data_IF_480143500504
#
_entry.id   IF_480143500504
#
_cell.length_a   1.000
_cell.length_b   1.000
_cell.length_c   1.000
_cell.angle_alpha   90.00
_cell.angle_beta   90.00
_cell.angle_gamma   90.00
#
_symmetry.space_group_name_H-M   'P 1'
#
loop_
_entity.id
_entity.type
_entity.pdbx_description
1 polymer ?
#
# COMPACT_ATOMS: atom_id res chain seq x y z
N UNK A 1 5.02 5.87 -11.68
CA UNK A 1 5.60 4.35 -11.48
C UNK A 1 7.06 4.65 -10.63
N UNK A 2 6.99 4.06 -9.47
CA UNK A 2 8.82 4.53 -8.72
C UNK A 2 8.74 2.72 -9.12
N UNK A 3 9.90 2.45 -10.37
CA UNK A 3 10.91 1.62 -10.08
C UNK A 3 11.48 1.27 -8.82
N UNK A 4 11.37 -0.68 -8.61
CA UNK A 4 11.99 -1.05 -7.59
C UNK A 4 13.54 -0.82 -7.69
N UNK A 5 14.02 -0.98 -6.99
CA UNK A 5 15.88 -1.17 -6.78
C UNK A 5 16.56 -1.12 -5.38
N UNK A 6 17.27 -2.21 -5.76
CA UNK A 6 18.45 -2.59 -4.34
C UNK A 6 19.73 -2.23 -5.00
N UNK A 7 20.08 -1.80 -3.58
CA UNK A 7 21.90 -0.78 -3.99
C UNK A 7 22.62 -2.06 -2.99
N UNK A 8 23.31 -2.53 -3.53
CA UNK A 8 24.64 -3.58 -3.40
C UNK A 8 25.97 -3.52 -3.04
N UNK A 9 26.79 -2.92 -1.78
CA UNK A 9 27.85 -3.10 -2.32
C UNK A 9 28.92 -4.07 -0.86
N UNK A 10 29.68 -3.82 -1.34
CA UNK A 10 31.00 -5.14 -0.42
C UNK A 10 31.02 -4.73 0.93
N UNK A 11 30.93 -5.14 1.95
CA UNK A 11 30.90 -4.39 3.06
C UNK A 11 32.68 -4.88 3.66
N UNK A 12 33.47 -5.44 3.45
CA UNK A 12 34.96 -5.49 3.30
C UNK A 12 35.24 -3.82 3.08
N UNK A 13 35.01 -3.49 2.02
CA UNK A 13 35.40 -2.33 1.63
C UNK A 13 34.95 -0.78 2.50
N UNK A 14 33.77 -0.94 2.08
CA UNK A 14 32.83 0.24 2.69
C UNK A 14 32.22 0.26 3.87
N UNK A 15 32.26 -1.12 4.85
CA UNK A 15 31.73 -0.92 6.14
C UNK A 15 30.10 -1.48 6.07
N UNK A 16 29.96 -1.82 7.28
CA UNK A 16 28.52 -2.03 7.68
C UNK A 16 27.76 -0.89 7.91
N UNK A 17 26.51 -0.41 7.58
CA UNK A 17 26.05 0.53 8.14
C UNK A 17 25.48 0.33 9.69
N UNK A 18 25.10 1.16 10.72
CA UNK A 18 24.75 1.34 11.55
C UNK A 18 23.02 1.64 11.75
N UNK A 19 22.34 2.07 11.35
CA UNK A 19 20.98 2.11 10.81
C UNK A 19 20.38 2.65 9.70
N UNK A 20 19.43 2.34 9.14
CA UNK A 20 18.74 2.54 7.70
C UNK A 20 19.33 3.81 7.30
N UNK A 21 19.09 4.95 7.99
CA UNK A 21 19.51 6.49 7.30
C UNK A 21 21.51 6.47 7.04
N UNK A 22 21.65 5.82 7.77
CA UNK A 22 23.40 6.02 7.46
C UNK A 22 23.30 4.95 5.96
N UNK A 23 22.88 3.88 6.18
CA UNK A 23 22.94 2.98 5.51
C UNK A 23 22.31 3.87 3.70
N UNK A 24 21.30 4.46 3.95
CA UNK A 24 20.73 5.33 2.90
C UNK A 24 21.91 6.78 1.95
N UNK A 25 22.32 7.48 3.12
CA UNK A 25 23.84 8.16 2.82
C UNK A 25 24.69 7.29 2.16
N UNK A 26 25.37 6.14 2.94
CA UNK A 26 25.92 5.41 1.72
C UNK A 26 25.93 4.92 0.68
N UNK A 27 24.92 4.30 0.53
CA UNK A 27 24.24 3.41 -0.97
C UNK A 27 24.10 5.18 -1.54
N UNK A 28 23.64 6.27 -1.54
CA UNK A 28 23.53 6.97 -2.10
C UNK A 28 25.49 7.53 -2.31
N UNK A 29 26.21 7.87 -2.27
CA UNK A 29 27.48 7.96 -1.59
C UNK A 29 28.44 6.80 -2.66
N UNK A 30 28.56 5.71 -1.99
CA UNK A 30 29.16 4.08 -3.19
C UNK A 30 28.58 4.28 -4.34
N UNK A 31 26.79 4.80 -4.99
CA UNK A 31 26.75 4.51 -6.34
C UNK A 31 27.15 5.58 -7.64
N UNK A 32 28.12 6.93 -6.78
CA UNK A 32 28.97 7.81 -7.69
C UNK A 32 30.14 7.86 -7.21
N UNK A 33 30.89 6.48 -6.52
CA UNK A 33 32.29 6.21 -6.04
C UNK A 33 32.74 5.99 -7.56
N UNK A 34 33.85 6.39 -7.96
CA UNK A 34 34.64 6.03 -8.96
C UNK A 34 35.48 4.67 -8.28
N UNK A 35 34.95 3.32 -8.59
CA UNK A 35 35.83 2.22 -7.94
C UNK A 35 35.57 0.66 -8.87
N UNK A 36 36.50 0.18 -9.01
CA UNK A 36 36.59 -0.62 -9.59
C UNK A 36 35.59 -1.82 -9.15
N UNK A 37 35.42 -2.74 -9.52
CA UNK A 37 34.24 -4.05 -8.91
C UNK A 37 34.98 -4.82 -7.42
N UNK A 38 34.10 -5.00 -6.81
CA UNK A 38 35.14 -5.41 -5.78
C UNK A 38 34.75 -7.27 -6.20
N UNK A 39 35.95 -8.20 -5.12
CA UNK A 39 35.37 -9.30 -5.74
C UNK A 39 34.28 -10.20 -4.65
N UNK A 40 33.71 -9.26 -3.77
CA UNK A 40 32.30 -9.65 -2.99
C UNK A 40 31.04 -9.65 -4.01
N UNK A 41 31.29 -8.41 -4.43
CA UNK A 41 29.90 -7.99 -5.68
C UNK A 41 30.25 -8.54 -6.92
N UNK A 42 31.36 -8.90 -7.41
CA UNK A 42 31.30 -9.50 -8.36
C UNK A 42 30.96 -10.96 -7.97
N UNK A 43 31.65 -12.20 -7.20
CA UNK A 43 31.09 -13.16 -7.00
C UNK A 43 29.51 -13.18 -6.45
N UNK A 44 28.89 -12.48 -5.71
CA UNK A 44 27.69 -12.12 -5.23
C UNK A 44 27.01 -12.12 -6.81
N UNK A 45 26.97 -11.24 -7.82
CA UNK A 45 26.06 -11.24 -8.84
C UNK A 45 26.31 -12.53 -9.79
N UNK A 46 27.33 -13.45 -9.39
CA UNK A 46 27.67 -14.82 -10.57
C UNK A 46 26.95 -15.91 -9.92
N UNK A 47 26.58 -15.93 -8.59
CA UNK A 47 25.74 -16.61 -7.79
C UNK A 47 24.53 -16.24 -8.07
N UNK A 48 23.73 -15.03 -8.19
CA UNK A 48 22.54 -15.20 -7.90
C UNK A 48 22.12 -14.79 -9.80
N UNK A 49 23.12 -14.76 -10.50
CA UNK A 49 22.73 -15.26 -11.57
C UNK A 49 22.69 -16.65 -12.07
N UNK A 50 23.47 -16.90 -11.62
CA UNK A 50 23.44 -19.03 -11.65
C UNK A 50 22.19 -19.30 -10.69
N UNK A 51 21.50 -19.14 -10.03
CA UNK A 51 20.21 -19.50 -9.43
C UNK A 51 19.47 -18.84 -10.41
N UNK A 52 19.09 -17.34 -11.14
CA UNK A 52 18.31 -17.95 -11.64
C UNK A 52 18.03 -18.30 -12.82
N UNK A 53 19.35 -18.93 -13.64
CA UNK A 53 19.32 -19.69 -14.81
C UNK A 53 18.65 -20.70 -14.54
N UNK A 54 18.67 -21.17 -13.27
CA UNK A 54 18.52 -22.89 -13.04
C UNK A 54 16.74 -22.33 -12.79
N UNK A 55 16.50 -21.30 -12.35
CA UNK A 55 14.81 -20.97 -11.78
C UNK A 55 13.77 -20.79 -13.27
N UNK A 56 14.28 -21.29 -14.14
CA UNK A 56 13.24 -21.09 -15.28
C UNK A 56 12.47 -20.28 -16.21
N UNK A 57 12.46 -19.06 -14.93
CA UNK A 57 11.16 -18.32 -15.35
C UNK A 57 11.70 -17.14 -16.11
N UNK A 58 11.02 -16.92 -17.22
CA UNK A 58 11.23 -15.86 -18.47
C UNK A 58 11.03 -14.57 -18.13
N UNK A 59 10.40 -13.83 -16.82
CA UNK A 59 10.08 -12.98 -16.58
C UNK A 59 11.13 -11.72 -16.04
N UNK A 60 12.14 -12.55 -15.84
CA UNK A 60 13.30 -11.75 -14.51
C UNK A 60 14.40 -11.57 -15.59
N UNK A 61 14.22 -12.38 -17.10
CA UNK A 61 15.74 -12.02 -17.33
C UNK A 61 15.67 -10.13 -18.12
N UNK A 62 15.09 -9.54 -18.01
CA UNK A 62 14.92 -8.43 -18.53
C UNK A 62 15.37 -7.41 -17.28
N UNK A 63 15.34 -7.44 -16.24
CA UNK A 63 15.93 -7.01 -15.07
C UNK A 63 17.37 -7.34 -14.37
N UNK A 64 17.48 -8.77 -14.66
CA UNK A 64 18.23 -9.18 -13.89
C UNK A 64 19.37 -9.50 -15.28
N UNK A 65 19.08 -9.60 -16.35
CA UNK A 65 20.15 -10.20 -17.23
C UNK A 65 21.59 -9.06 -16.79
N UNK A 66 22.46 -10.01 -17.52
CA UNK A 66 23.86 -10.32 -17.22
C UNK A 66 24.53 -9.71 -16.06
N UNK A 67 23.81 -9.57 -15.00
CA UNK A 67 24.40 -9.52 -13.90
C UNK A 67 25.80 -9.14 -13.23
N UNK A 68 26.30 -10.22 -13.49
CA UNK A 68 27.58 -10.87 -13.30
C UNK A 68 28.50 -9.89 -14.59
N UNK A 69 28.12 -9.37 -16.07
CA UNK A 69 28.87 -8.43 -16.75
C UNK A 69 28.39 -7.21 -16.56
N UNK A 70 27.42 -6.62 -15.71
CA UNK A 70 26.85 -5.67 -15.39
C UNK A 70 28.16 -4.91 -14.03
N UNK A 71 28.14 -6.28 -12.55
CA UNK A 71 29.00 -6.11 -11.70
C UNK A 71 30.30 -6.20 -12.18
N UNK A 72 31.00 -6.73 -12.96
CA UNK A 72 32.03 -6.56 -13.87
C UNK A 72 32.39 -4.83 -14.26
N UNK A 73 31.78 -4.58 -14.97
CA UNK A 73 31.60 -3.15 -16.17
C UNK A 73 31.13 -1.74 -14.76
N UNK A 74 30.85 -2.26 -13.78
CA UNK A 74 29.89 -1.08 -12.58
C UNK A 74 30.40 0.18 -13.03
N UNK A 75 32.21 0.03 -12.55
CA UNK A 75 33.31 1.30 -12.71
C UNK A 75 32.75 1.76 -11.69
N UNK A 76 32.31 1.34 -10.32
CA UNK A 76 31.60 2.02 -9.04
C UNK A 76 31.56 1.36 -7.68
N UNK A 77 31.60 1.94 -6.86
CA UNK A 77 31.59 1.63 -5.45
C UNK A 77 30.45 0.31 -5.00
N UNK A 78 29.32 0.57 -5.49
CA UNK A 78 28.04 0.05 -5.19
C UNK A 78 27.35 -0.23 -6.51
N UNK A 79 26.84 -1.32 -6.58
CA UNK A 79 25.80 -1.75 -7.49
C UNK A 79 24.44 -1.64 -7.75
N UNK A 80 23.39 -0.90 -8.39
CA UNK A 80 22.45 -0.70 -8.42
C UNK A 80 21.78 -1.77 -9.44
N UNK A 81 20.50 -2.36 -8.80
CA UNK A 81 19.92 -3.85 -9.55
C UNK A 81 18.66 -3.34 -9.11
N UNK A 82 18.17 -3.32 -10.43
CA UNK A 82 16.45 -3.19 -10.79
C UNK A 82 15.95 -4.72 -10.51
N UNK A 83 14.69 -4.33 -9.66
CA UNK A 83 13.83 -5.83 -9.32
C UNK A 83 12.69 -5.67 -10.46
N UNK A 84 12.35 -6.78 -10.50
CA UNK A 84 11.25 -7.05 -11.45
C UNK A 84 9.70 -6.29 -10.73
N UNK A 85 8.47 -6.11 -11.26
CA UNK A 85 7.64 -5.28 -10.83
C UNK A 85 6.53 -6.61 -9.81
N UNK A 86 6.59 -7.75 -10.12
CA UNK A 86 6.12 -9.08 -9.55
C UNK A 86 6.85 -9.83 -9.36
N UNK A 87 6.47 -10.95 -7.85
CA UNK A 87 7.41 -11.76 -7.58
C UNK A 87 9.22 -11.97 -7.36
N UNK A 88 9.25 -10.39 -7.12
CA UNK A 88 10.61 -10.02 -6.69
C UNK A 88 10.83 -10.59 -5.70
N UNK A 89 9.87 -11.22 -4.92
CA UNK A 89 10.57 -11.75 -3.53
C UNK A 89 10.94 -12.73 -2.87
N UNK A 90 11.10 -13.66 -3.88
CA UNK A 90 11.55 -15.12 -3.66
C UNK A 90 13.38 -14.87 -3.87
N UNK A 91 13.22 -13.93 -5.37
CA UNK A 91 14.38 -13.30 -5.89
C UNK A 91 15.25 -12.52 -4.72
N UNK A 92 14.58 -11.84 -4.10
CA UNK A 92 15.16 -11.35 -2.70
C UNK A 92 15.76 -11.74 -1.60
N UNK A 93 14.98 -12.73 -0.94
CA UNK A 93 15.20 -13.78 -0.18
C UNK A 93 16.59 -14.60 -0.92
N UNK A 94 16.81 -15.49 -2.11
CA UNK A 94 18.00 -15.76 -2.40
C UNK A 94 19.11 -14.52 -2.15
N UNK A 95 18.87 -13.87 -2.46
CA UNK A 95 19.79 -12.29 -2.87
C UNK A 95 20.55 -12.10 -1.65
N UNK A 96 19.42 -12.19 -0.65
CA UNK A 96 20.03 -11.59 1.15
C UNK A 96 21.00 -13.10 1.02
N UNK A 97 20.56 -14.28 1.10
CA UNK A 97 20.96 -15.65 1.15
C UNK A 97 22.83 -15.07 0.59
N UNK A 98 22.94 -15.08 -0.92
CA UNK A 98 23.88 -15.00 -1.55
C UNK A 98 24.66 -13.65 -0.83
N UNK A 99 23.86 -12.49 -0.52
CA UNK A 99 24.71 -11.64 -0.05
C UNK A 99 25.40 -11.87 1.17
N UNK A 100 24.86 -12.21 2.08
CA UNK A 100 25.49 -13.02 3.41
C UNK A 100 27.07 -13.83 3.51
N UNK A 101 26.90 -14.79 2.32
CA UNK A 101 27.79 -15.30 2.10
C UNK A 101 29.29 -14.60 1.20
N UNK A 102 28.99 -13.67 0.61
CA UNK A 102 29.11 -12.38 -0.40
C UNK A 102 30.18 -11.34 0.83
N UNK A 103 29.66 -11.17 1.65
CA UNK A 103 30.00 -9.94 2.44
C UNK A 103 28.95 -8.81 1.80
N UNK A 104 28.15 -9.40 1.00
CA UNK A 104 27.03 -7.80 0.36
C UNK A 104 25.99 -7.54 1.08
N UNK A 105 26.43 -5.90 1.61
CA UNK A 105 25.13 -5.07 1.99
C UNK A 105 23.82 -4.81 1.09
N UNK A 106 23.02 -5.39 1.04
CA UNK A 106 21.98 -4.91 0.56
C UNK A 106 20.76 -3.71 0.94
N UNK A 107 20.70 -2.33 0.28
CA UNK A 107 20.13 -1.44 0.44
C UNK A 107 18.98 -1.74 -0.19
N UNK A 108 17.38 -1.85 0.49
CA UNK A 108 16.53 -1.43 -0.28
C UNK A 108 14.98 -0.08 0.33
N UNK A 109 15.15 0.42 -0.12
CA UNK A 109 13.99 1.48 0.08
C UNK A 109 13.13 1.63 0.32
N UNK A 110 12.61 0.97 -1.16
CA UNK A 110 11.08 0.74 -0.89
C UNK A 110 10.73 -0.50 0.25
N UNK A 111 11.27 -1.18 0.32
CA UNK A 111 10.90 -2.31 1.85
C UNK A 111 11.50 -1.27 3.39
N UNK A 112 12.33 -0.12 3.30
CA UNK A 112 12.32 0.36 4.25
C UNK A 112 13.09 -0.19 5.33
N UNK A 113 14.22 -1.30 4.31
CA UNK A 113 15.20 -2.37 4.82
C UNK A 113 16.54 -2.51 4.56
N UNK A 114 17.65 -2.68 5.31
CA UNK A 114 18.69 -2.89 4.82
C UNK A 114 19.35 -4.65 5.52
N UNK A 115 19.43 -5.22 4.38
CA UNK A 115 20.29 -6.81 5.14
C UNK A 115 21.83 -6.85 5.29
N UNK A 116 22.12 -6.99 6.47
CA UNK A 116 23.62 -6.98 6.63
C UNK A 116 24.42 -8.47 6.27
N UNK A 117 25.16 -8.51 5.98
CA UNK A 117 26.11 -10.19 5.86
C UNK A 117 25.75 -10.52 7.30
N UNK A 118 25.64 -10.10 8.70
CA UNK A 118 25.51 -11.04 9.64
C UNK A 118 23.87 -11.78 9.47
N UNK A 119 23.05 -11.52 8.68
CA UNK A 119 21.86 -11.91 9.13
C UNK A 119 20.88 -10.72 9.49
N UNK A 120 21.49 -9.65 9.83
CA UNK A 120 20.50 -8.71 10.75
C UNK A 120 19.95 -8.11 9.99
N UNK A 121 18.57 -7.38 10.15
CA UNK A 121 17.90 -6.19 8.99
C UNK A 121 17.74 -5.46 9.90
N UNK A 122 17.92 -4.21 9.35
CA UNK A 122 17.79 -2.75 9.93
C UNK A 122 16.25 -2.59 9.17
N UNK A 123 15.90 -1.27 9.79
CA UNK A 123 15.78 -1.20 11.37
C UNK A 123 15.62 -2.48 12.00
N UNK A 124 16.03 -2.97 13.20
CA UNK A 124 15.15 -4.06 14.23
C UNK A 124 13.75 -3.85 14.03
N UNK A 125 12.88 -3.30 13.78
CA UNK A 125 11.69 -3.32 14.05
C UNK A 125 10.92 -4.09 12.03
N UNK A 126 11.81 -4.38 11.32
CA UNK A 126 11.57 -4.99 9.75
C UNK A 126 11.97 -6.56 10.27
N UNK A 127 12.33 -6.86 11.47
CA UNK A 127 12.80 -7.98 11.54
C UNK A 127 11.69 -9.32 11.25
N UNK A 128 10.78 -8.89 11.95
CA UNK A 128 9.28 -9.88 11.80
C UNK A 128 8.50 -9.83 10.32
N UNK A 129 8.50 -8.77 9.78
CA UNK A 129 8.23 -8.90 8.21
C UNK A 129 9.21 -9.93 7.47
N UNK A 130 10.80 -9.43 7.39
CA UNK A 130 11.48 -10.60 7.15
C UNK A 130 11.59 -11.41 7.38
N UNK A 131 11.36 -12.30 8.58
CA UNK A 131 11.20 -13.47 8.87
C UNK A 131 9.97 -14.14 7.95
N UNK A 132 8.80 -13.33 8.48
CA UNK A 132 8.01 -13.65 6.80
C UNK A 132 7.93 -13.61 5.86
N UNK A 133 8.50 -13.15 5.28
CA UNK A 133 9.11 -13.35 3.90
C UNK A 133 9.96 -14.36 3.28
N UNK A 134 11.12 -14.74 4.35
CA UNK A 134 11.56 -15.88 4.33
C UNK A 134 11.05 -16.80 4.47
N UNK A 135 10.24 -17.46 5.63
CA UNK A 135 9.84 -18.73 5.75
C UNK A 135 8.46 -18.71 4.56
N UNK A 136 8.11 -17.27 3.89
CA UNK A 136 7.05 -17.82 2.74
C UNK A 136 7.88 -18.04 1.43
N UNK A 137 8.84 -18.28 1.16
CA UNK A 137 9.84 -18.05 0.34
C UNK A 137 11.36 -18.84 0.16
N UNK A 138 11.15 -19.74 1.18
CA UNK A 138 11.94 -20.97 1.74
C UNK A 138 12.00 -22.03 0.55
N UNK A 139 13.27 -22.74 0.23
CA UNK A 139 12.96 -23.88 -0.90
C UNK A 139 11.88 -24.79 -0.77
N UNK A 140 10.96 -25.22 -1.79
CA UNK A 140 9.63 -25.88 -1.35
C UNK A 140 8.37 -25.53 -0.42
N UNK A 141 8.14 -24.49 -0.30
CA UNK A 141 7.08 -23.97 -0.09
C UNK A 141 6.14 -23.70 -0.49
N UNK A 142 5.00 -25.15 -0.51
CA UNK A 142 3.84 -25.06 -0.86
C UNK A 142 2.91 -23.69 -0.74
N UNK A 143 1.88 -23.57 -2.11
CA UNK A 143 0.66 -22.34 -1.39
C UNK A 143 0.04 -23.26 -0.32
N UNK A 144 -0.11 -21.99 1.00
CA UNK A 144 -1.08 -21.86 1.46
C UNK A 144 -2.32 -22.69 1.29
N UNK A 145 -2.98 -23.66 2.10
CA UNK A 145 -3.68 -24.09 1.80
C UNK A 145 -5.21 -24.49 2.65
N UNK A 146 -4.82 -23.48 3.81
CA UNK A 146 -5.85 -22.92 4.88
C UNK A 146 -5.64 -21.59 5.17
N UNK A 147 -6.79 -21.39 5.99
CA UNK A 147 -7.06 -19.43 6.18
C UNK A 147 -5.92 -19.25 7.21
N UNK A 148 -5.74 -19.97 8.09
CA UNK A 148 -4.18 -19.73 9.16
C UNK A 148 -2.88 -19.68 8.21
N UNK A 149 -2.23 -20.66 7.61
CA UNK A 149 -1.31 -21.04 6.59
C UNK A 149 -0.85 -19.54 6.10
N UNK A 150 -2.32 -19.16 5.04
CA UNK A 150 -2.36 -17.76 4.03
C UNK A 150 -2.31 -17.05 4.92
N UNK A 151 -2.86 -16.63 6.13
CA UNK A 151 -2.93 -15.06 7.34
C UNK A 151 -1.29 -15.27 7.28
N UNK A 152 -0.44 -16.53 7.44
CA UNK A 152 0.83 -16.28 8.17
C UNK A 152 1.76 -16.02 7.29
N UNK A 153 1.54 -16.71 6.30
CA UNK A 153 1.79 -15.68 5.19
C UNK A 153 1.88 -14.23 4.18
N UNK A 154 0.61 -14.21 4.38
CA UNK A 154 0.20 -13.02 3.65
C UNK A 154 0.34 -11.34 4.45
N UNK A 155 -0.04 -11.55 5.86
CA UNK A 155 0.06 -10.87 7.04
C UNK A 155 1.80 -9.58 6.63
N UNK A 156 2.73 -10.52 6.55
CA UNK A 156 3.59 -9.61 6.61
C UNK A 156 3.96 -8.90 4.93
N UNK A 157 3.30 -9.56 4.28
CA UNK A 157 3.30 -8.34 3.07
C UNK A 157 2.62 -7.40 3.18
N UNK A 158 1.33 -7.77 3.45
CA UNK A 158 0.28 -6.56 3.58
C UNK A 158 0.82 -5.31 4.44
N UNK A 159 1.77 -5.73 5.75
CA UNK A 159 2.12 -5.07 6.65
C UNK A 159 3.41 -4.35 5.42
N UNK A 160 3.72 -4.77 4.61
CA UNK A 160 4.99 -3.90 4.12
C UNK A 160 4.39 -3.21 2.63
N UNK A 161 3.03 -3.37 2.01
CA UNK A 161 2.44 -2.40 1.96
C UNK A 161 1.77 -1.24 2.61
N UNK A 162 1.23 -1.45 3.73
CA UNK A 162 0.72 -0.42 4.15
C UNK A 162 2.04 0.27 4.58
N UNK A 163 2.82 -0.19 5.22
CA UNK A 163 4.20 0.33 5.84
C UNK A 163 4.62 1.54 4.62
N UNK A 164 4.74 0.94 3.47
CA UNK A 164 5.30 2.28 2.01
C UNK A 164 4.15 3.65 1.89
N UNK A 165 2.94 2.79 2.66
CA UNK A 165 1.85 4.04 2.37
C UNK A 165 1.63 4.70 3.98
N UNK A 166 2.50 4.88 5.24
CA UNK A 166 2.35 5.64 6.52
C UNK A 166 2.63 5.26 7.43
N UNK A 167 2.15 5.47 8.32
CA UNK A 167 2.36 4.57 9.58
C UNK A 167 0.89 4.18 9.89
N UNK A 168 0.84 3.17 9.25
CA UNK A 168 -0.40 1.85 9.89
C UNK A 168 -0.18 1.31 11.25
N UNK A 169 -0.97 1.53 12.09
CA UNK A 169 -1.03 0.88 13.45
C UNK A 169 -1.93 -0.29 13.41
N UNK A 170 -1.60 -1.37 13.97
CA UNK A 170 -2.94 -2.43 14.31
C UNK A 170 -3.74 -2.31 15.31
N UNK A 171 -5.30 -2.29 15.00
CA UNK A 171 -5.80 -2.26 15.91
C UNK A 171 -6.11 -3.36 17.04
N UNK A 172 -5.95 -3.09 18.38
CA UNK A 172 -5.77 -3.90 19.52
C UNK A 172 -7.28 -4.51 19.45
N UNK A 173 -8.27 -3.56 18.96
CA UNK A 173 -9.45 -4.20 19.43
C UNK A 173 -10.52 -4.00 18.22
N UNK A 174 -10.54 -4.93 17.28
CA UNK A 174 -11.05 -5.38 16.36
C UNK A 174 -12.03 -5.33 16.54
N UNK A 175 -13.14 -4.41 15.39
CA UNK A 175 -14.70 -4.28 16.05
C UNK A 175 -15.50 -5.73 16.01
N UNK A 176 -14.93 -6.61 15.41
CA UNK A 176 -15.34 -8.60 15.65
C UNK A 176 -14.23 -8.87 15.20
N UNK A 177 -14.22 -10.63 16.26
CA UNK A 177 -13.47 -10.51 15.76
C UNK A 177 -12.41 -11.78 14.90
N UNK A 178 -13.14 -10.69 13.83
CA UNK A 178 -13.26 -11.93 12.43
C UNK A 178 -11.94 -11.06 11.69
N UNK A 179 -12.08 -9.47 11.76
CA UNK A 179 -11.10 -8.37 10.73
C UNK A 179 -9.98 -7.78 11.76
N UNK A 180 -8.97 -7.87 10.88
CA UNK A 180 -7.27 -7.44 11.06
C UNK A 180 -7.58 -5.75 10.43
N UNK A 181 -7.70 -4.69 11.59
CA UNK A 181 -8.21 -3.59 11.40
C UNK A 181 -6.87 -2.85 11.63
N UNK A 182 -5.89 -2.07 10.75
CA UNK A 182 -5.31 -1.24 10.71
C UNK A 182 -5.87 0.29 10.53
N UNK A 183 -5.16 1.19 11.42
CA UNK A 183 -5.50 2.73 11.79
C UNK A 183 -4.29 3.21 11.18
N UNK A 184 -4.45 4.05 10.65
CA UNK A 184 -3.47 5.54 10.29
C UNK A 184 -4.15 6.60 10.48
N UNK A 185 -4.02 7.66 11.94
CA UNK A 185 -4.47 9.00 12.18
C UNK A 185 -3.36 10.11 11.09
N UNK A 186 -4.46 10.93 9.92
CA UNK A 186 -4.16 11.53 9.41
C UNK A 186 -4.40 13.13 10.05
N UNK A 187 -3.75 14.38 9.14
CA UNK A 187 -4.10 15.45 10.27
C UNK A 187 -5.60 16.11 9.98
N UNK A 188 -6.62 15.47 9.36
CA UNK A 188 -8.07 15.94 9.65
C UNK A 188 -9.00 14.61 9.36
N UNK A 189 -8.80 13.50 8.98
CA UNK A 189 -9.51 12.14 8.76
C UNK A 189 -8.58 11.04 9.77
N UNK A 190 -8.99 10.23 10.18
CA UNK A 190 -9.18 9.04 10.79
C UNK A 190 -9.17 7.81 9.46
N UNK A 191 -8.20 6.96 9.13
CA UNK A 191 -8.64 6.31 8.00
C UNK A 191 -8.43 4.78 9.00
N UNK A 192 -9.16 3.78 8.00
CA UNK A 192 -9.04 2.46 8.94
C UNK A 192 -9.01 1.64 7.30
N UNK A 193 -8.37 0.59 7.52
CA UNK A 193 -8.02 -0.30 6.17
C UNK A 193 -8.03 -1.91 6.98
N UNK A 194 -9.01 -2.78 6.72
CA UNK A 194 -8.85 -3.92 7.19
C UNK A 194 -8.86 -5.38 5.99
N UNK A 195 -8.69 -6.29 6.01
CA UNK A 195 -9.12 -7.30 5.48
C UNK A 195 -9.33 -8.73 5.63
N UNK A 196 -10.45 -8.97 5.38
CA UNK A 196 -11.22 -10.48 5.54
C UNK A 196 -10.06 -11.52 4.88
N UNK A 197 -9.52 -12.67 5.21
CA UNK A 197 -9.50 -13.77 4.26
C UNK A 197 -10.57 -15.00 5.01
N UNK A 198 -10.73 -15.38 3.53
CA UNK A 198 -11.94 -16.66 4.38
C UNK A 198 -11.57 -17.92 3.01
N UNK A 199 -11.97 -18.81 3.48
CA UNK A 199 -11.93 -20.15 2.56
C UNK A 199 -12.90 -20.85 2.00
N UNK A 200 -13.56 -20.70 0.48
CA UNK A 200 -15.14 -21.23 0.38
C UNK A 200 -14.69 -22.15 -0.47
N UNK A 201 -15.19 -23.18 -0.13
CA UNK A 201 -14.69 -24.73 -1.40
C UNK A 201 -12.99 -25.35 -1.24
N UNK A 202 -11.81 -24.84 -0.50
CA UNK A 202 -10.78 -24.99 -0.73
C UNK A 202 -10.05 -23.54 -1.43
N UNK A 203 -11.12 -22.81 -1.83
CA UNK A 203 -10.23 -21.38 -2.52
C UNK A 203 -10.29 -20.50 -1.28
N UNK A 204 -9.09 -20.02 -1.71
CA UNK A 204 -8.60 -18.63 -0.57
C UNK A 204 -9.19 -17.16 -1.42
N UNK A 205 -10.09 -16.51 -0.15
CA UNK A 205 -10.83 -15.67 -0.60
C UNK A 205 -9.67 -14.34 0.14
N UNK A 206 -9.58 -12.70 -0.26
CA UNK A 206 -9.28 -11.68 0.13
C UNK A 206 -10.27 -10.25 -0.12
N UNK A 207 -11.16 -10.38 0.91
CA UNK A 207 -11.62 -8.46 0.67
C UNK A 207 -11.11 -7.91 1.96
N UNK A 208 -11.22 -6.69 0.92
CA UNK A 208 -10.40 -5.07 1.77
C UNK A 208 -11.66 -4.31 2.18
N UNK A 209 -11.65 -3.99 3.20
CA UNK A 209 -12.62 -3.00 3.25
C UNK A 209 -11.86 -1.75 3.82
N UNK A 210 -12.42 -0.81 3.27
CA UNK A 210 -11.44 1.07 3.94
C UNK A 210 -12.64 1.31 4.24
N UNK A 211 -12.35 2.12 5.54
CA UNK A 211 -13.07 3.76 5.91
C UNK A 211 -12.45 4.48 6.49
N UNK A 212 -12.67 5.28 6.00
CA UNK A 212 -12.52 7.17 6.39
C UNK A 212 -13.34 7.85 7.25
N UNK A 213 -13.01 8.18 8.45
CA UNK A 213 -13.48 8.84 9.42
C UNK A 213 -12.94 10.28 9.86
N UNK A 214 -14.10 11.69 9.50
CA UNK A 214 -13.61 12.57 10.14
C UNK A 214 -14.94 13.27 11.23
N UNK A 215 -14.22 13.64 12.27
CA UNK A 215 -14.92 13.96 13.01
C UNK A 215 -16.17 15.23 13.19
N UNK A 216 -15.78 15.97 12.15
CA UNK A 216 -16.10 17.35 11.85
C UNK A 216 -17.53 17.16 11.05
N UNK A 217 -17.17 16.28 10.15
CA UNK A 217 -18.08 15.87 9.43
C UNK A 217 -18.99 14.99 10.13
N UNK A 218 -18.78 14.02 10.87
CA UNK A 218 -19.86 13.43 11.61
C UNK A 218 -21.06 14.17 12.05
N UNK A 219 -20.03 15.45 13.28
CA UNK A 219 -20.41 16.47 14.25
C UNK A 219 -21.83 17.04 13.29
N UNK A 220 -21.54 17.51 12.02
CA UNK A 220 -22.50 18.49 10.86
C UNK A 220 -23.22 17.46 10.89
N UNK A 221 -22.99 16.18 10.31
CA UNK A 221 -24.37 14.97 10.11
C UNK A 221 -24.87 14.44 11.03
N UNK A 222 -24.95 14.65 12.55
CA UNK A 222 -24.88 14.76 13.27
C UNK A 222 -26.99 15.23 14.04
N UNK A 223 -26.79 16.98 12.97
CA UNK A 223 -27.95 18.14 12.94
C UNK A 223 -28.73 17.13 12.19
N UNK A 224 -28.94 16.64 11.29
CA UNK A 224 -29.55 15.77 10.62
C UNK A 224 -30.40 14.49 10.81
N UNK A 225 -31.27 13.86 9.86
CA UNK A 225 -32.06 12.82 10.24
C UNK A 225 -31.41 11.88 8.99
N UNK A 226 -30.24 12.49 8.38
CA UNK A 226 -29.27 11.49 7.18
C UNK A 226 -29.31 10.30 7.51
N UNK A 227 -29.34 8.92 7.37
CA UNK A 227 -28.34 7.94 7.41
C UNK A 227 -27.07 7.85 8.03
N UNK A 228 -26.94 7.90 9.46
CA UNK A 228 -25.87 7.70 10.17
C UNK A 228 -24.87 6.53 9.83
N UNK A 229 -24.11 6.84 8.75
CA UNK A 229 -22.59 6.01 9.05
C UNK A 229 -21.16 6.60 10.38
N UNK A 230 -21.18 6.32 11.22
CA UNK A 230 -20.06 6.63 12.03
C UNK A 230 -18.32 7.37 10.61
N UNK A 231 -18.38 7.24 9.34
CA UNK A 231 -18.07 7.22 8.39
C UNK A 231 -18.16 8.63 7.67
N UNK A 232 -17.44 9.23 6.90
CA UNK A 232 -17.61 9.77 5.57
C UNK A 232 -17.65 9.08 4.95
N UNK A 233 -17.21 8.26 4.58
CA UNK A 233 -17.29 6.64 3.85
C UNK A 233 -16.76 5.52 4.12
N UNK A 234 -17.66 4.60 3.68
CA UNK A 234 -17.20 2.73 4.21
C UNK A 234 -17.15 2.64 2.82
N UNK A 235 -16.17 2.00 1.85
CA UNK A 235 -16.30 1.27 0.86
C UNK A 235 -15.79 -0.59 0.54
N UNK A 236 -16.27 -1.50 0.41
CA UNK A 236 -15.80 -2.28 -0.06
C UNK A 236 -15.23 -1.69 -1.59
N UNK A 237 -14.30 -1.69 -1.79
CA UNK A 237 -13.59 -0.29 -2.51
C UNK A 237 -13.49 -1.26 -3.96
N UNK A 238 -12.71 -2.35 -3.95
CA UNK A 238 -13.31 -3.57 -5.11
C UNK A 238 -13.89 -3.65 -5.94
N UNK A 239 -15.34 -3.50 -5.11
CA UNK A 239 -16.55 -3.97 -5.71
C UNK A 239 -17.13 -2.78 -6.12
N UNK A 240 -17.13 -1.82 -5.53
CA UNK A 240 -18.43 -0.55 -5.36
C UNK A 240 -17.75 0.37 -6.34
N UNK A 241 -16.30 0.55 -6.25
CA UNK A 241 -15.69 1.88 -6.92
C UNK A 241 -14.79 1.62 -7.85
N UNK A 242 -13.98 0.47 -7.87
CA UNK A 242 -13.09 -0.12 -8.72
C UNK A 242 -13.83 -0.59 -9.25
N UNK A 243 -15.10 -1.39 -9.27
CA UNK A 243 -15.81 -2.40 -10.15
C UNK A 243 -14.74 -3.75 -10.55
N UNK A 244 -13.82 -4.23 -9.80
CA UNK A 244 -13.19 -5.31 -9.78
C UNK A 244 -13.74 -6.47 -9.96
N UNK A 245 -13.42 -6.78 -11.00
CA UNK A 245 -14.70 -8.62 -11.54
C UNK A 245 -14.18 -9.07 -10.22
N UNK A 246 -15.78 -10.04 -9.65
CA UNK A 246 -15.74 -10.88 -8.09
C UNK A 246 -15.28 -12.25 -8.30
N UNK A 247 -14.94 -12.72 -9.98
CA UNK A 247 -13.96 -13.78 -10.29
C UNK A 247 -12.94 -13.49 -9.56
N UNK A 248 -12.00 -12.49 -9.64
CA UNK A 248 -10.72 -12.19 -9.23
C UNK A 248 -10.50 -12.38 -7.26
N UNK A 249 -11.24 -12.77 -6.88
CA UNK A 249 -11.14 -12.55 -5.13
C UNK A 249 -10.89 -14.33 -4.83
N UNK A 250 -10.54 -15.36 -6.05
CA UNK A 250 -10.07 -16.56 -5.87
C UNK A 250 -8.06 -16.30 -5.66
N UNK A 251 -7.78 -16.72 -4.55
CA UNK A 251 -5.89 -16.74 -4.48
C UNK A 251 -5.96 -18.40 -4.21
N UNK A 252 -5.34 -18.48 -5.06
CA UNK A 252 -5.13 -19.84 -5.98
C UNK A 252 -3.51 -20.02 -5.83
N UNK A 253 -2.92 -19.06 -5.83
CA UNK A 253 -0.83 -19.52 -6.16
C UNK A 253 -0.62 -17.78 -5.07
N UNK A 254 0.69 -17.87 -5.35
CA UNK A 254 1.44 -16.74 -4.25
C UNK A 254 1.19 -15.53 -5.67
N UNK A 255 1.25 -15.51 -7.33
CA UNK A 255 1.25 -14.90 -8.33
C UNK A 255 -0.31 -14.42 -8.20
N UNK A 256 -1.47 -14.78 -8.07
CA UNK A 256 -2.53 -14.30 -7.68
C UNK A 256 -2.71 -13.68 -6.68
N UNK A 257 -1.80 -13.97 -5.10
CA UNK A 257 -1.63 -12.86 -4.06
C UNK A 257 -1.00 -11.49 -4.33
N UNK A 258 0.31 -11.63 -5.49
CA UNK A 258 0.71 -10.56 -5.29
C UNK A 258 -0.04 -9.64 -6.25
N UNK A 259 -0.74 -10.21 -7.45
CA UNK A 259 -0.96 -9.11 -8.39
C UNK A 259 -2.95 -8.73 -7.39
N UNK A 260 -2.52 -9.10 -6.57
CA UNK A 260 -3.90 -8.86 -5.61
C UNK A 260 -3.40 -7.45 -4.59
N UNK A 261 -2.03 -7.75 -3.98
CA UNK A 261 -1.60 -6.94 -2.95
C UNK A 261 -1.05 -5.37 -4.25
N UNK A 262 -0.40 -5.94 -5.39
CA UNK A 262 -0.33 -4.59 -6.52
C UNK A 262 -1.66 -3.80 -7.08
N UNK A 263 -2.35 -3.95 -6.97
CA UNK A 263 -4.02 -3.66 -7.42
C UNK A 263 -4.24 -3.11 -5.95
N UNK A 264 -4.08 -3.34 -4.93
CA UNK A 264 -4.42 -2.82 -3.82
C UNK A 264 -3.53 -1.39 -3.61
N UNK A 265 -2.48 -1.71 -4.39
CA UNK A 265 -1.33 -0.73 -3.96
C UNK A 265 -1.17 0.34 -5.42
N UNK A 266 -2.10 0.45 -6.10
CA UNK A 266 -2.11 1.28 -7.56
C UNK A 266 -3.50 2.17 -7.32
N UNK A 267 -4.64 0.97 -6.95
CA UNK A 267 -5.94 1.55 -7.11
C UNK A 267 -6.59 2.34 -5.54
N UNK A 268 -6.13 1.82 -4.63
CA UNK A 268 -5.95 1.96 -3.30
C UNK A 268 -6.00 3.36 -2.19
N UNK A 269 -4.21 2.82 -2.27
CA UNK A 269 -3.76 3.86 -1.65
C UNK A 269 -3.49 5.21 -2.00
N UNK A 270 -3.42 5.42 -2.86
CA UNK A 270 -3.20 6.43 -3.70
C UNK A 270 -4.57 7.97 -3.19
N UNK A 271 -5.71 6.66 -3.32
CA UNK A 271 -6.57 7.82 -2.92
C UNK A 271 -7.19 7.77 -1.00
N UNK A 272 -6.18 7.52 -0.56
CA UNK A 272 -6.07 6.83 0.86
C UNK A 272 -5.47 8.03 1.50
N UNK A 273 -4.05 8.14 0.74
CA UNK A 273 -3.02 9.07 0.92
C UNK A 273 -3.35 10.84 0.45
N UNK A 274 -4.17 10.60 -0.46
CA UNK A 274 -4.96 12.07 -0.97
C UNK A 274 -6.30 11.76 0.25
N UNK A 275 -6.66 11.30 1.13
CA UNK A 275 -7.80 11.24 1.98
C UNK A 275 -7.39 11.64 3.48
N UNK A 276 -5.96 11.90 3.62
CA UNK A 276 -5.52 12.55 4.69
C UNK A 276 -6.01 13.82 5.17
N UNK A 277 -6.16 14.72 4.17
CA UNK A 277 -6.68 15.93 4.31
C UNK A 277 -8.02 16.36 3.99
N UNK A 278 -8.71 18.01 4.33
CA UNK A 278 -9.47 17.59 3.83
C UNK A 278 -9.77 18.08 2.31
N UNK A 279 -8.58 19.05 2.27
CA UNK A 279 -8.82 19.52 0.72
C UNK A 279 -8.30 18.16 0.29
N UNK A 280 -7.80 17.28 0.07
CA UNK A 280 -7.29 15.71 -0.24
C UNK A 280 -8.83 14.90 -1.02
N UNK A 281 -9.45 15.01 0.95
CA UNK A 281 -10.63 14.56 0.88
C UNK A 281 -11.49 14.58 -0.01
N UNK A 282 -11.56 16.24 -0.37
CA UNK A 282 -12.59 16.71 -1.31
C UNK A 282 -12.32 16.65 -2.54
N UNK A 283 -11.03 16.81 -2.91
CA UNK A 283 -10.32 16.28 -4.53
C UNK A 283 -10.52 15.53 -5.12
N UNK A 284 -10.80 13.73 -3.68
CA UNK A 284 -11.05 12.57 -3.85
C UNK A 284 -12.75 12.53 -4.31
N UNK A 285 -13.69 13.28 -3.44
CA UNK A 285 -14.99 12.76 -3.56
C UNK A 285 -16.19 13.97 -4.51
N UNK A 286 -15.00 14.97 -4.87
CA UNK A 286 -16.09 16.34 -5.08
C UNK A 286 -14.80 16.02 -6.68
N UNK A 287 -14.01 16.17 -6.57
CA UNK A 287 -12.86 16.53 -7.59
C UNK A 287 -12.58 16.21 -8.83
N UNK A 288 -11.82 15.45 -9.53
CA UNK A 288 -11.08 14.86 -10.57
C UNK A 288 -10.59 13.80 -10.28
N UNK A 289 -9.24 13.94 -8.93
CA UNK A 289 -8.12 12.32 -8.63
C UNK A 289 -8.60 11.68 -8.92
N UNK A 290 -10.03 10.92 -9.29
CA UNK A 290 -9.94 9.73 -9.36
C UNK A 290 -12.07 9.65 -9.67
N UNK A 291 -12.43 9.97 -11.01
CA UNK A 291 -13.94 9.95 -11.17
C UNK A 291 -14.78 8.51 -10.49
N UNK A 292 -14.13 7.64 -10.14
CA UNK A 292 -15.12 6.54 -9.84
C UNK A 292 -15.27 6.59 -8.76
N UNK A 293 -14.31 7.44 -7.77
CA UNK A 293 -14.82 7.47 -6.34
C UNK A 293 -15.94 8.69 -5.96
N UNK A 294 -15.34 9.82 -7.07
CA UNK A 294 -16.92 10.82 -7.01
C UNK A 294 -18.02 10.35 -7.63
N UNK A 295 -17.96 9.26 -8.99
CA UNK A 295 -19.06 9.13 -9.25
C UNK A 295 -19.72 7.80 -8.15
N UNK A 296 -19.32 6.99 -7.64
CA UNK A 296 -19.63 6.47 -6.59
C UNK A 296 -20.65 6.86 -5.19
N UNK A 297 -19.47 7.78 -4.92
CA UNK A 297 -20.19 8.65 -3.79
C UNK A 297 -21.57 9.83 -3.88
N UNK A 298 -21.49 10.37 -5.00
CA UNK A 298 -22.73 10.86 -5.75
C UNK A 298 -23.76 10.33 -6.05
N UNK A 299 -23.19 8.95 -6.18
CA UNK A 299 -24.62 8.06 -6.38
C UNK A 299 -24.89 6.99 -4.86
N UNK A 300 -24.49 7.87 -4.04
CA UNK A 300 -24.94 6.89 -2.91
C UNK A 300 -24.92 7.41 -1.98
N UNK A 301 -25.54 6.89 -0.50
CA UNK A 301 -25.90 6.98 0.94
C UNK A 301 -24.77 8.25 1.31
N UNK A 302 -24.26 8.44 0.81
CA UNK A 302 -22.51 9.79 1.12
C UNK A 302 -22.96 11.03 0.72
N UNK A 303 -23.95 11.39 0.11
CA UNK A 303 -23.74 12.35 -0.87
C UNK A 303 -23.90 13.66 0.04
N UNK A 304 -24.58 13.78 1.65
CA UNK A 304 -24.41 14.57 2.21
C UNK A 304 -22.89 15.22 2.71
N UNK A 305 -22.71 14.09 3.06
CA UNK A 305 -20.96 13.94 3.17
C UNK A 305 -20.02 14.72 2.46
N UNK A 306 -20.33 14.16 0.98
CA UNK A 306 -19.69 14.96 0.05
C UNK A 306 -19.66 16.14 0.13
N UNK A 307 -21.32 17.20 0.57
CA UNK A 307 -21.25 18.23 0.39
C UNK A 307 -20.89 19.31 1.86
N UNK A 308 -20.91 18.77 2.94
CA UNK A 308 -20.07 19.11 4.13
C UNK A 308 -19.05 19.24 3.69
N UNK A 309 -17.90 18.01 2.99
CA UNK A 309 -16.81 18.21 2.90
C UNK A 309 -16.28 19.28 1.90
N UNK A 310 -17.18 19.57 0.66
CA UNK A 310 -16.80 20.40 0.16
C UNK A 310 -16.73 21.69 0.64
N UNK A 311 -17.76 22.00 1.71
CA UNK A 311 -17.78 22.85 2.13
C UNK A 311 -16.83 23.11 3.79
N UNK A 312 -16.07 22.09 3.78
CA UNK A 312 -14.90 22.13 5.21
C UNK A 312 -13.45 23.00 4.30
N UNK A 313 -13.46 21.90 3.53
CA UNK A 313 -12.50 22.23 2.56
C UNK A 313 -12.22 23.74 1.07
N UNK A 314 -13.74 24.41 1.81
CA UNK A 314 -13.65 25.46 1.09
C UNK A 314 -13.66 25.07 -0.92
N UNK A 315 -14.11 24.36 -1.61
CA UNK A 315 -14.61 24.17 -2.60
C UNK A 315 -15.25 25.37 -3.47
N UNK A 316 -14.12 25.76 -4.25
CA UNK A 316 -14.90 26.94 -5.28
C UNK A 316 -16.22 26.72 -5.34
N UNK A 317 -16.49 25.20 -6.10
CA UNK A 317 -17.61 24.79 -6.96
C UNK A 317 -18.79 24.33 -5.76
N UNK A 318 -18.74 24.81 -4.43
CA UNK A 318 -19.67 24.53 -3.59
C UNK A 318 -21.34 24.74 -4.11
N UNK A 319 -21.51 25.66 -4.71
CA UNK A 319 -23.01 26.03 -4.85
C UNK A 319 -23.22 25.30 -6.36
N UNK A 320 -22.25 25.04 -7.22
CA UNK A 320 -22.72 23.82 -8.39
C UNK A 320 -23.14 22.26 -7.68
N UNK A 321 -22.14 21.90 -6.51
CA UNK A 321 -22.21 20.66 -5.41
C UNK A 321 -23.69 21.07 -4.96
N UNK A 322 -24.23 21.86 -4.53
CA UNK A 322 -25.32 21.70 -4.03
C UNK A 322 -26.71 21.48 -5.19
N UNK A 323 -26.41 21.98 -6.40
CA UNK A 323 -27.19 21.56 -7.40
C UNK A 323 -27.21 20.27 -7.92
N UNK A 324 -25.79 19.58 -8.30
CA UNK A 324 -25.58 18.24 -8.75
C UNK A 324 -25.99 17.42 -8.07
N UNK A 325 -25.83 17.61 -6.28
CA UNK A 325 -26.39 16.17 -5.51
C UNK A 325 -27.30 16.01 -5.16
N UNK A 326 -28.61 17.24 -4.96
CA UNK A 326 -29.72 17.26 -4.71
C UNK A 326 -30.99 16.65 -5.73
N UNK A 327 -29.90 16.14 -6.84
CA UNK A 327 -31.18 15.16 -7.67
C UNK A 327 -31.37 13.98 -7.09
N UNK A 328 -32.51 13.82 -7.65
CA UNK A 328 -33.35 12.52 -6.72
C UNK A 328 -32.87 11.18 -7.06
N UNK A 329 -32.36 10.87 -7.72
CA UNK A 329 -31.34 9.43 -7.93
C UNK A 329 -30.44 9.22 -7.12
N UNK A 330 -29.85 7.61 -6.53
CA UNK A 330 -28.70 7.65 -5.68
C UNK A 330 -28.95 8.16 -4.54
N UNK A 331 -29.89 8.49 -3.71
CA UNK A 331 -30.00 8.84 -2.15
C UNK A 331 -30.31 7.80 -0.82
N UNK A 332 -31.01 6.51 -2.05
CA UNK A 332 -30.78 5.35 -1.34
C UNK A 332 -31.79 5.69 -0.05
N UNK A 333 -31.10 5.21 1.33
CA UNK A 333 -31.12 5.06 2.46
C UNK A 333 -32.21 6.80 2.92
N UNK A 334 -31.56 7.40 2.08
CA UNK A 334 -31.33 8.96 2.54
C UNK A 334 -32.76 9.42 1.77
N UNK A 335 -33.50 8.72 0.98
CA UNK A 335 -34.65 9.51 -0.31
C UNK A 335 -35.57 9.86 0.66
N UNK A 336 -36.23 9.50 1.68
CA UNK A 336 -37.51 9.93 2.68
C UNK A 336 -36.98 11.15 3.04
N UNK A 337 -35.72 10.87 3.83
CA UNK A 337 -35.76 12.32 4.72
C UNK A 337 -35.59 13.72 3.80
N UNK A 338 -34.62 13.08 2.57
CA UNK A 338 -34.24 14.51 1.21
C UNK A 338 -34.86 15.79 1.32
N UNK A 339 -36.40 15.28 0.75
CA UNK A 339 -36.97 16.71 0.64
C UNK A 339 -36.83 17.42 1.81
N UNK A 340 -36.74 17.29 3.07
CA UNK A 340 -36.51 18.06 4.13
C UNK A 340 -35.33 18.30 4.98
N UNK A 341 -34.47 17.37 4.71
CA UNK A 341 -33.43 17.74 5.19
C UNK A 341 -31.92 18.35 4.47
N UNK A 342 -32.32 18.08 3.31
CA UNK A 342 -31.12 18.70 2.40
C UNK A 342 -30.86 20.15 2.21
N UNK A 343 -32.12 20.98 2.11
CA UNK A 343 -32.13 22.58 2.35
C UNK A 343 -31.73 22.92 3.79
N UNK A 344 -32.01 22.04 4.98
CA UNK A 344 -31.58 22.68 5.91
C UNK A 344 -30.29 22.41 6.12
N UNK A 345 -29.83 21.58 5.25
CA UNK A 345 -27.92 21.10 5.48
C UNK A 345 -27.10 22.39 5.00
N UNK A 346 -28.31 22.37 3.26
CA UNK A 346 -27.25 23.30 2.63
C UNK A 346 -27.09 24.77 3.16
N UNK A 347 -28.38 25.18 3.83
CA UNK A 347 -28.47 26.42 4.51
C UNK A 347 -27.82 26.77 5.85
N UNK A 348 -27.71 25.49 6.34
CA UNK A 348 -26.96 25.23 7.87
C UNK A 348 -25.23 25.86 7.03
N UNK A 349 -24.70 24.98 5.88
CA UNK A 349 -23.54 24.91 5.49
C UNK A 349 -23.11 26.38 5.17
N UNK A 350 -23.83 26.80 4.43
CA UNK A 350 -23.49 28.96 4.03
C UNK A 350 -23.46 29.59 5.40
N UNK A 351 -24.44 29.28 5.90
CA UNK A 351 -24.33 30.21 7.80
C UNK A 351 -23.85 30.04 8.61
N UNK A 352 -23.23 28.67 8.70
CA UNK A 352 -22.96 28.37 10.12
C UNK A 352 -21.55 27.55 10.18
N UNK A 353 -21.51 26.85 8.89
CA UNK A 353 -20.07 26.61 8.75
C UNK A 353 -18.70 26.93 8.01
N UNK A 354 -17.66 27.45 8.55
CA UNK A 354 -16.61 28.04 7.94
C UNK A 354 -15.86 27.07 7.70
N UNK A 355 -15.14 27.18 6.41
CA UNK A 355 -14.10 26.61 5.95
C UNK A 355 -12.92 26.55 6.48
N UNK A 356 -12.29 24.65 6.91
CA UNK A 356 -11.01 24.89 8.29
C UNK A 356 -9.96 25.36 6.77
N UNK A 357 -9.20 26.17 6.24
CA UNK A 357 -8.55 26.09 5.46
C UNK A 357 -7.18 26.67 5.81
#
# INVERSE_FOLDING_TARGET
MSNHYIVAWDARHHGMPKDFAVAGEQAARLLTQEEGPSAGLQSFAEEVAAYLQNCGEEGWQQFLWDLPGRAKGNGRAAMRIEMPYEDWQHILVKMVEVAAKHQVVLYNENLVMVFLPSGQVLPAARNKIWQGLQAAWSAGSEFPQTKGQFKKWFDPQFDTVLARHGNFVKDKNPWENRLVAFIRDGDFCKQYISYICDNYDGVLNVEVSLRVSCKAVQEICQHFKFFGEDTVFSADLFFRVLKWPTERRDISSFQDADRWLNAMEEALFPAMDLACTIQGLDLLLNGEADTRYRDHFHNYVFKPQCLIVARLAGNPRFEELVEELSVETGWHANASVRKTEWPRLVQYLREEVKPIV
#
